data_IF_780386922389
#
_entry.id   IF_780386922389
#
_cell.length_a   1.000
_cell.length_b   1.000
_cell.length_c   1.000
_cell.angle_alpha   90.00
_cell.angle_beta   90.00
_cell.angle_gamma   90.00
#
_symmetry.space_group_name_H-M   'P 1'
#
loop_
_entity.id
_entity.type
_entity.pdbx_description
1 polymer ?
#
# COMPACT_ATOMS: atom_id res chain seq x y z
N UNK A 1 -27.77 19.15 -21.08
CA UNK A 1 -27.58 18.09 -20.11
C UNK A 1 -26.98 18.89 -18.57
N UNK A 2 -27.33 18.10 -17.71
CA UNK A 2 -26.82 18.77 -16.22
C UNK A 2 -25.11 18.18 -16.46
N UNK A 3 -24.12 18.83 -16.56
CA UNK A 3 -22.89 18.43 -16.18
C UNK A 3 -22.89 18.27 -14.93
N UNK A 4 -22.15 16.49 -15.07
CA UNK A 4 -22.09 15.17 -14.03
C UNK A 4 -21.30 16.23 -12.92
N UNK A 5 -21.56 16.17 -11.53
CA UNK A 5 -20.58 16.52 -10.23
C UNK A 5 -20.38 15.50 -9.87
N UNK A 6 -19.11 16.12 -9.17
CA UNK A 6 -18.19 14.37 -8.51
C UNK A 6 -18.05 15.18 -6.73
N UNK A 7 -17.72 14.48 -5.94
CA UNK A 7 -17.42 14.50 -4.73
C UNK A 7 -15.98 13.81 -4.69
N UNK A 8 -15.11 14.08 -3.61
CA UNK A 8 -14.03 13.89 -4.07
C UNK A 8 -13.96 13.79 -2.62
N UNK A 9 -12.33 12.92 -1.58
CA UNK A 9 -12.25 12.65 -1.01
C UNK A 9 -10.87 12.53 -0.62
N UNK A 10 -9.83 13.59 0.02
CA UNK A 10 -8.42 13.57 0.01
C UNK A 10 -7.99 13.55 1.68
N UNK A 11 -7.75 12.42 1.89
CA UNK A 11 -6.87 12.66 3.27
C UNK A 11 -7.73 12.57 4.23
N UNK A 12 -9.42 12.23 3.53
CA UNK A 12 -10.19 12.19 5.04
C UNK A 12 -11.32 14.24 4.70
N UNK A 13 -10.21 14.61 3.70
CA UNK A 13 -10.91 16.24 3.66
C UNK A 13 -12.04 15.92 2.49
N UNK A 14 -13.01 16.27 2.67
CA UNK A 14 -14.25 16.53 1.73
C UNK A 14 -13.98 17.54 0.66
N UNK A 15 -13.86 17.46 -0.57
CA UNK A 15 -14.19 18.75 -2.21
C UNK A 15 -15.86 18.33 -2.34
N UNK A 16 -16.61 19.15 -2.92
CA UNK A 16 -17.85 18.94 -3.63
C UNK A 16 -17.85 19.47 -4.75
N UNK A 17 -19.15 18.63 -5.52
CA UNK A 17 -19.70 19.57 -6.40
C UNK A 17 -18.37 19.91 -7.43
N UNK A 18 -17.46 18.77 -7.72
CA UNK A 18 -16.45 19.39 -8.45
C UNK A 18 -16.11 18.50 -10.15
N UNK A 19 -16.59 19.52 -11.08
CA UNK A 19 -16.76 18.87 -12.36
C UNK A 19 -15.56 17.93 -12.96
N UNK A 20 -15.70 17.07 -13.77
CA UNK A 20 -14.37 15.60 -14.19
C UNK A 20 -13.66 16.88 -14.54
N UNK A 21 -13.39 17.99 -15.35
CA UNK A 21 -12.25 18.72 -16.00
C UNK A 21 -11.61 19.13 -14.44
N UNK A 22 -12.37 19.34 -13.50
CA UNK A 22 -11.49 20.01 -12.39
C UNK A 22 -10.59 18.77 -11.52
N UNK A 23 -11.69 17.22 -11.56
CA UNK A 23 -10.79 16.48 -11.01
C UNK A 23 -9.60 15.98 -11.39
N UNK A 24 -9.55 16.11 -13.00
CA UNK A 24 -8.60 15.83 -13.88
C UNK A 24 -7.32 17.02 -13.75
N UNK A 25 -7.45 18.15 -13.14
CA UNK A 25 -6.64 19.13 -13.17
C UNK A 25 -6.10 18.88 -11.81
N UNK A 26 -7.31 18.42 -10.42
CA UNK A 26 -6.17 18.57 -10.03
C UNK A 26 -5.10 17.13 -9.58
N UNK A 27 -5.88 15.85 -9.94
CA UNK A 27 -4.61 15.04 -10.46
C UNK A 27 -3.92 15.04 -11.44
N UNK A 28 -3.35 15.78 -12.50
CA UNK A 28 -2.55 16.10 -12.79
C UNK A 28 -1.39 17.48 -11.97
N UNK A 29 -2.02 18.22 -11.48
CA UNK A 29 -1.44 18.51 -10.56
C UNK A 29 -0.79 17.72 -9.21
N UNK A 30 -1.27 16.54 -9.22
CA UNK A 30 -0.79 15.97 -7.89
C UNK A 30 -1.57 16.22 -6.29
N UNK A 31 -2.53 16.83 -6.46
CA UNK A 31 -3.43 17.43 -5.46
C UNK A 31 -4.64 16.38 -5.21
N UNK A 32 -4.26 15.88 -5.96
CA UNK A 32 -5.74 13.98 -5.61
C UNK A 32 -4.53 13.30 -6.40
N UNK A 33 -4.55 12.09 -5.46
CA UNK A 33 -3.89 10.24 -5.49
C UNK A 33 -4.99 9.57 -6.27
N UNK A 34 -4.56 8.70 -7.11
CA UNK A 34 -5.29 7.63 -7.66
C UNK A 34 -6.21 7.06 -6.38
N UNK A 35 -5.58 6.57 -5.16
CA UNK A 35 -6.07 6.11 -3.82
C UNK A 35 -6.55 7.24 -3.21
N UNK A 36 -7.26 8.33 -3.67
CA UNK A 36 -8.05 8.92 -2.73
C UNK A 36 -9.47 8.74 -3.40
N UNK A 37 -9.98 8.84 -2.82
CA UNK A 37 -12.13 8.16 -3.25
C UNK A 37 -12.98 9.47 -3.70
N UNK A 38 -13.86 8.83 -4.49
CA UNK A 38 -14.73 9.53 -5.23
C UNK A 38 -16.17 8.80 -5.14
N UNK A 39 -17.21 9.54 -4.56
CA UNK A 39 -18.40 9.15 -4.21
C UNK A 39 -19.19 8.88 -5.95
N UNK A 40 -19.53 7.84 -6.06
CA UNK A 40 -20.13 6.90 -6.65
C UNK A 40 -21.64 6.94 -6.19
N UNK A 41 -22.40 7.69 -7.01
CA UNK A 41 -23.69 7.60 -6.96
C UNK A 41 -24.37 6.63 -7.32
N UNK A 42 -23.67 5.45 -8.39
CA UNK A 42 -24.61 4.29 -8.55
C UNK A 42 -24.48 3.43 -7.64
N UNK A 43 -22.97 3.29 -7.07
CA UNK A 43 -23.18 1.99 -5.61
C UNK A 43 -23.68 2.92 -4.20
N UNK A 44 -23.84 4.22 -4.34
CA UNK A 44 -23.94 5.09 -3.08
C UNK A 44 -22.71 4.70 -2.15
N UNK A 45 -21.73 4.83 -2.40
CA UNK A 45 -20.31 4.31 -1.74
C UNK A 45 -19.65 5.41 -2.05
N UNK A 46 -18.00 5.76 -1.29
CA UNK A 46 -17.09 6.04 -1.55
C UNK A 46 -16.24 4.71 -2.52
N UNK A 47 -15.79 5.11 -3.80
CA UNK A 47 -14.99 4.06 -4.17
C UNK A 47 -13.56 4.92 -4.51
N UNK A 48 -12.34 4.38 -4.97
CA UNK A 48 -11.52 5.01 -4.88
C UNK A 48 -10.90 5.19 -6.30
N UNK A 49 -10.76 6.58 -7.03
CA UNK A 49 -10.69 6.91 -8.26
C UNK A 49 -10.15 6.32 -9.66
N UNK A 50 -9.16 5.48 -8.65
CA UNK A 50 -8.32 4.83 -9.78
C UNK A 50 -9.61 2.98 -10.56
N UNK A 51 -10.55 3.11 -9.62
CA UNK A 51 -11.32 2.30 -9.53
C UNK A 51 -12.67 3.11 -10.19
N UNK A 52 -12.78 4.39 -10.33
CA UNK A 52 -14.11 4.77 -11.00
C UNK A 52 -14.07 5.02 -12.61
N UNK A 53 -14.85 4.33 -13.06
CA UNK A 53 -14.67 3.85 -15.05
C UNK A 53 -14.69 5.31 -15.69
N UNK A 54 -15.56 6.14 -15.31
CA UNK A 54 -16.08 7.34 -16.09
C UNK A 54 -14.20 8.51 -15.69
N UNK A 55 -14.04 8.71 -14.36
CA UNK A 55 -12.50 9.29 -14.25
C UNK A 55 -11.44 8.67 -15.03
N UNK A 56 -11.09 7.11 -15.02
CA UNK A 56 -10.24 6.42 -15.87
C UNK A 56 -10.34 6.35 -17.12
N UNK A 57 -11.37 6.62 -17.46
CA UNK A 57 -11.70 6.52 -19.35
C UNK A 57 -11.44 7.54 -19.72
N UNK A 58 -11.79 9.17 -18.90
CA UNK A 58 -10.88 10.09 -19.20
C UNK A 58 -9.38 10.27 -19.59
N UNK A 59 -8.99 9.64 -18.07
CA UNK A 59 -7.48 9.06 -18.09
C UNK A 59 -7.03 8.74 -19.53
N UNK A 60 -7.31 7.57 -19.92
CA UNK A 60 -6.98 6.81 -20.55
C UNK A 60 -6.95 7.47 -21.99
N UNK A 61 -8.26 7.95 -22.60
CA UNK A 61 -8.57 8.72 -23.94
C UNK A 61 -7.09 9.98 -23.77
N UNK A 62 -6.57 10.63 -22.56
CA UNK A 62 -5.97 11.78 -22.74
C UNK A 62 -4.03 11.07 -22.47
N UNK A 63 -3.96 9.77 -22.21
CA UNK A 63 -2.52 9.17 -22.21
C UNK A 63 -2.09 8.67 -23.69
N UNK A 64 -1.01 8.91 -23.91
CA UNK A 64 -0.69 8.23 -25.53
C UNK A 64 -0.22 6.89 -25.19
N UNK A 65 -0.81 6.03 -26.43
CA UNK A 65 -0.44 4.55 -26.47
C UNK A 65 0.89 4.12 -26.10
N UNK A 66 1.42 3.86 -25.52
CA UNK A 66 2.77 2.78 -25.78
C UNK A 66 2.33 1.23 -26.28
N UNK A 67 3.06 0.44 -27.22
CA UNK A 67 2.81 -0.78 -27.71
C UNK A 67 2.70 -1.88 -26.12
N UNK A 68 1.77 -2.83 -25.79
CA UNK A 68 1.52 -3.79 -25.26
C UNK A 68 3.25 -5.20 -25.72
N UNK A 69 4.20 -5.61 -24.67
CA UNK A 69 4.96 -6.88 -24.83
C UNK A 69 4.30 -7.62 -25.52
N UNK A 70 4.52 -8.15 -26.94
CA UNK A 70 4.07 -9.61 -27.24
C UNK A 70 4.80 -10.32 -25.61
N UNK A 71 4.17 -12.07 -25.93
CA UNK A 71 4.75 -12.91 -25.01
C UNK A 71 5.82 -13.47 -26.49
N UNK A 72 6.80 -13.81 -25.65
CA UNK A 72 7.92 -14.70 -26.69
C UNK A 72 8.47 -15.49 -25.28
N UNK A 73 8.48 -16.55 -26.04
CA UNK A 73 8.58 -18.21 -24.74
C UNK A 73 10.29 -18.31 -24.22
N UNK A 74 10.64 -18.88 -23.27
CA UNK A 74 11.77 -19.16 -22.61
C UNK A 74 12.46 -20.15 -23.98
N UNK A 75 13.69 -19.91 -23.85
CA UNK A 75 14.57 -20.26 -24.19
C UNK A 75 15.99 -19.99 -23.66
N UNK A 76 16.88 -20.96 -23.66
CA UNK A 76 18.18 -21.16 -22.27
C UNK A 76 19.23 -20.50 -23.51
N UNK A 77 20.31 -19.96 -23.39
CA UNK A 77 21.31 -20.24 -22.58
C UNK A 77 22.22 -19.09 -22.42
N UNK A 78 23.41 -18.97 -21.36
CA UNK A 78 24.88 -18.94 -21.08
C UNK A 78 25.27 -17.78 -21.38
N UNK A 79 25.97 -17.18 -20.45
CA UNK A 79 27.58 -17.24 -19.95
C UNK A 79 27.98 -15.33 -20.52
N UNK A 80 28.40 -14.41 -19.00
CA UNK A 80 29.57 -14.81 -18.41
C UNK A 80 30.52 -13.76 -18.99
N UNK A 81 30.87 -13.24 -17.88
CA UNK A 81 32.45 -12.24 -17.68
C UNK A 81 32.57 -10.84 -18.25
N UNK A 82 32.84 -9.84 -18.19
CA UNK A 82 33.39 -9.81 -16.72
C UNK A 82 34.46 -8.01 -16.56
N UNK A 83 35.08 -7.81 -15.53
CA UNK A 83 35.99 -6.79 -15.12
C UNK A 83 35.76 -5.42 -15.20
N UNK A 84 35.71 -4.73 -13.97
CA UNK A 84 36.97 -4.08 -13.17
C UNK A 84 37.13 -2.40 -13.88
N UNK A 85 37.22 -1.48 -12.48
CA UNK A 85 38.35 -1.15 -11.84
C UNK A 85 38.50 0.09 -11.91
N UNK A 86 38.52 1.09 -10.67
CA UNK A 86 39.18 1.80 -10.29
C UNK A 86 39.84 3.34 -10.13
N UNK A 87 39.38 4.13 -8.92
CA UNK A 87 40.43 5.31 -8.86
C UNK A 87 39.25 5.99 -8.31
N UNK A 88 39.23 5.97 -6.73
CA UNK A 88 40.26 6.78 -5.85
C UNK A 88 39.86 8.63 -5.78
N UNK A 89 39.51 9.11 -4.67
CA UNK A 89 39.73 10.33 -3.40
C UNK A 89 39.61 11.22 -4.20
N UNK A 90 39.07 12.61 -3.81
CA UNK A 90 39.00 13.95 -2.88
C UNK A 90 37.91 14.25 -2.32
N UNK A 91 38.21 14.62 -1.27
CA UNK A 91 37.43 15.64 0.06
C UNK A 91 37.06 16.75 -0.44
N UNK A 92 36.17 17.20 -0.55
CA UNK A 92 35.62 18.71 -0.60
C UNK A 92 34.24 18.85 0.06
N UNK A 93 33.37 19.12 0.91
CA UNK A 93 32.54 19.89 1.13
C UNK A 93 32.38 21.09 0.43
N UNK A 94 31.44 21.26 -0.47
CA UNK A 94 31.07 22.24 -0.74
C UNK A 94 29.87 22.27 -1.33
N UNK A 95 28.72 23.22 -0.63
CA UNK A 95 27.52 23.28 -1.27
C UNK A 95 27.66 23.75 -2.33
N UNK A 96 26.50 22.92 -3.33
CA UNK A 96 26.01 23.47 -4.70
C UNK A 96 24.97 23.29 -4.90
N UNK A 97 24.02 24.40 -5.42
CA UNK A 97 22.91 24.03 -5.69
C UNK A 97 21.95 23.17 -6.55
N UNK A 98 20.98 22.37 -6.05
CA UNK A 98 20.46 21.37 -6.88
C UNK A 98 19.60 21.79 -7.83
N UNK A 99 20.51 22.60 -8.61
CA UNK A 99 19.51 23.39 -10.12
C UNK A 99 19.92 22.23 -11.50
N UNK A 100 20.96 21.66 -11.52
CA UNK A 100 21.56 20.94 -12.35
C UNK A 100 21.88 19.31 -12.50
N UNK A 101 20.47 18.59 -12.02
CA UNK A 101 20.72 17.22 -11.82
C UNK A 101 20.03 16.72 -13.04
N UNK A 102 20.01 16.28 -14.40
CA UNK A 102 19.30 15.92 -15.56
C UNK A 102 18.28 14.47 -14.62
N UNK A 103 17.88 13.84 -13.98
CA UNK A 103 16.99 12.69 -14.01
C UNK A 103 16.87 12.85 -11.95
N UNK A 104 15.89 13.47 -11.81
CA UNK A 104 15.13 13.55 -10.39
C UNK A 104 14.15 12.04 -10.71
N UNK A 105 14.53 10.74 -10.01
CA UNK A 105 13.96 9.66 -9.59
C UNK A 105 12.31 9.97 -9.33
N UNK A 106 12.47 10.20 -8.67
CA UNK A 106 11.07 11.06 -7.69
C UNK A 106 10.39 11.76 -9.00
N UNK A 107 10.00 12.45 -9.75
CA UNK A 107 9.95 12.80 -10.52
C UNK A 107 9.47 12.44 -12.00
N UNK A 108 10.14 11.20 -11.83
CA UNK A 108 9.94 10.11 -13.44
C UNK A 108 8.51 9.90 -13.79
N UNK A 109 7.71 10.40 -14.57
CA UNK A 109 6.74 9.69 -14.87
C UNK A 109 6.49 8.06 -15.22
N UNK A 110 5.64 7.27 -14.20
CA UNK A 110 5.49 5.55 -14.04
C UNK A 110 3.81 5.44 -14.42
N UNK A 111 4.10 4.44 -15.34
CA UNK A 111 2.99 4.17 -16.04
C UNK A 111 2.62 2.31 -15.57
N UNK A 112 1.50 2.30 -15.32
CA UNK A 112 0.94 1.27 -14.72
C UNK A 112 0.70 -0.05 -15.11
N UNK A 113 0.25 -1.63 -15.77
CA UNK A 113 -0.27 -2.07 -16.05
C UNK A 113 -0.64 -3.39 -15.32
N UNK A 114 -1.98 -2.97 -15.25
CA UNK A 114 -2.59 -3.88 -13.59
C UNK A 114 -3.94 -4.66 -14.78
N UNK A 115 -3.71 -6.23 -14.99
CA UNK A 115 -4.78 -6.69 -15.67
C UNK A 115 -4.42 -6.24 -16.89
N UNK A 116 -5.45 -5.79 -17.76
CA UNK A 116 -4.98 -5.18 -18.92
C UNK A 116 -4.88 -3.61 -19.32
N UNK A 117 -5.41 -3.01 -18.38
CA UNK A 117 -5.49 -1.90 -18.20
C UNK A 117 -4.20 -1.11 -17.64
N UNK A 118 -4.09 0.22 -18.45
CA UNK A 118 -2.70 1.22 -18.40
C UNK A 118 -3.21 2.03 -17.53
N UNK A 119 -2.31 2.78 -16.63
CA UNK A 119 -2.36 3.35 -15.94
C UNK A 119 -1.44 4.66 -15.84
N UNK A 120 -1.34 5.68 -14.95
CA UNK A 120 -0.39 6.85 -15.46
C UNK A 120 -0.83 8.06 -16.09
N UNK A 121 0.69 8.90 -16.20
CA UNK A 121 1.08 8.87 -15.49
C UNK A 121 1.25 9.44 -14.09
N UNK A 122 1.96 8.13 -12.99
CA UNK A 122 2.51 8.37 -11.49
C UNK A 122 3.95 9.09 -11.83
N UNK A 123 3.96 9.54 -10.14
CA UNK A 123 4.90 9.85 -9.84
C UNK A 123 5.55 8.52 -8.50
N UNK A 124 6.66 8.49 -8.69
CA UNK A 124 7.33 6.75 -7.80
C UNK A 124 6.94 7.18 -6.43
N UNK A 125 6.33 7.91 -5.69
CA UNK A 125 5.70 8.43 -4.36
C UNK A 125 4.49 8.01 -4.37
N UNK A 126 3.23 8.06 -5.54
CA UNK A 126 2.40 7.33 -5.95
C UNK A 126 1.94 5.98 -5.99
N UNK A 127 3.16 5.67 -6.60
CA UNK A 127 3.36 4.11 -7.28
C UNK A 127 3.74 3.47 -6.03
N UNK A 128 4.40 4.03 -4.65
CA UNK A 128 5.21 3.49 -3.38
C UNK A 128 3.45 3.23 -2.88
N UNK A 129 2.68 4.74 -2.99
CA UNK A 129 1.48 4.23 -2.05
C UNK A 129 0.56 3.49 -2.37
N UNK A 130 0.65 2.96 -3.60
CA UNK A 130 -0.51 2.23 -4.42
C UNK A 130 -0.58 0.76 -4.20
N UNK A 131 1.32 0.95 -4.09
CA UNK A 131 1.55 -0.88 -3.12
C UNK A 131 1.86 -0.87 -1.74
N UNK A 132 1.48 0.00 -1.70
CA UNK A 132 1.46 -0.27 -0.11
C UNK A 132 -0.27 -0.24 0.63
N UNK A 133 -1.14 0.01 -0.47
CA UNK A 133 -2.19 0.73 0.08
C UNK A 133 -3.16 -0.78 -0.53
N UNK A 134 -1.83 -1.55 -1.39
CA UNK A 134 -2.78 -2.85 -2.21
C UNK A 134 -3.66 -2.72 -3.21
N UNK A 135 -3.52 -1.38 -3.66
CA UNK A 135 -4.70 -0.69 -5.28
C UNK A 135 -3.45 -1.29 -6.32
N UNK A 136 -2.19 -1.72 -6.17
CA UNK A 136 -1.36 -2.31 -7.31
C UNK A 136 -0.53 -3.39 -6.24
N UNK A 137 0.24 -4.25 -7.27
CA UNK A 137 0.90 -5.91 -6.70
C UNK A 137 2.30 -5.39 -7.40
N UNK A 138 3.43 -6.62 -6.26
CA UNK A 138 4.14 -6.65 -6.79
C UNK A 138 4.22 -6.89 -8.34
N UNK A 139 3.18 -8.45 -8.27
CA UNK A 139 2.75 -9.03 -9.90
C UNK A 139 2.68 -8.00 -11.17
N UNK A 140 2.17 -6.88 -10.29
CA UNK A 140 1.53 -6.19 -11.73
C UNK A 140 3.14 -5.70 -12.67
N UNK A 141 2.33 -4.89 -13.99
CA UNK A 141 3.91 -3.75 -14.34
C UNK A 141 3.75 -2.73 -14.21
N UNK A 142 5.60 -2.38 -14.50
CA UNK A 142 5.58 -0.80 -14.27
C UNK A 142 6.43 -0.45 -15.46
N UNK A 143 6.81 0.72 -16.34
CA UNK A 143 7.48 1.32 -17.12
C UNK A 143 7.30 2.68 -16.86
N UNK A 144 8.61 3.41 -17.67
CA UNK A 144 9.05 4.55 -17.31
C UNK A 144 9.33 4.64 -18.52
N UNK A 145 9.76 6.08 -18.52
CA UNK A 145 10.34 6.84 -20.17
C UNK A 145 11.98 6.39 -19.86
N UNK A 146 12.25 5.45 -20.89
CA UNK A 146 14.05 5.10 -20.96
C UNK A 146 14.00 3.38 -20.93
N UNK A 147 12.61 2.71 -20.20
CA UNK A 147 12.49 1.35 -20.31
C UNK A 147 12.39 0.73 -21.67
N UNK A 148 12.57 -0.14 -21.87
CA UNK A 148 13.08 -0.70 -23.08
C UNK A 148 11.23 -1.76 -23.50
N UNK A 149 11.05 -1.90 -22.21
CA UNK A 149 9.75 -2.72 -22.19
C UNK A 149 8.95 -2.84 -20.71
N UNK A 150 7.94 -3.45 -20.64
CA UNK A 150 6.72 -3.32 -19.35
C UNK A 150 7.66 -4.32 -18.29
N UNK A 151 8.23 -3.97 -17.22
CA UNK A 151 8.94 -4.97 -16.05
C UNK A 151 8.16 -4.77 -14.90
N UNK A 152 8.16 -6.28 -14.48
CA UNK A 152 7.22 -6.69 -13.04
C UNK A 152 7.76 -5.63 -11.80
N UNK A 153 6.75 -5.16 -11.54
CA UNK A 153 7.19 -3.88 -10.23
C UNK A 153 8.36 -5.16 -8.88
N UNK A 154 7.93 -6.55 -9.16
CA UNK A 154 8.83 -6.83 -8.11
C UNK A 154 10.21 -7.42 -8.61
N UNK A 155 10.31 -7.36 -10.23
CA UNK A 155 11.78 -7.02 -10.59
C UNK A 155 12.86 -5.41 -10.85
N UNK A 156 12.04 -4.60 -10.61
CA UNK A 156 12.34 -3.05 -10.91
C UNK A 156 12.90 -2.77 -9.44
N UNK A 157 14.43 -2.48 -9.41
CA UNK A 157 15.18 -2.49 -8.55
C UNK A 157 14.49 -1.21 -7.14
N UNK A 158 14.33 -0.05 -7.79
CA UNK A 158 13.47 0.72 -7.21
C UNK A 158 12.32 0.71 -6.48
N UNK A 159 11.89 -0.42 -6.54
CA UNK A 159 10.70 -0.50 -5.71
C UNK A 159 11.28 -1.80 -4.72
N UNK A 160 11.82 -2.21 -4.96
CA UNK A 160 12.73 -3.41 -4.17
C UNK A 160 12.49 -2.69 -2.44
N UNK A 161 12.55 -3.52 -0.98
CA UNK A 161 12.15 -3.18 0.03
C UNK A 161 13.56 -2.42 0.42
N UNK A 162 14.59 -3.26 0.57
CA UNK A 162 15.99 -2.41 0.28
C UNK A 162 16.31 -0.59 0.02
N UNK A 163 15.78 -0.50 -1.17
CA UNK A 163 15.73 0.84 -1.81
C UNK A 163 14.71 1.62 -1.22
N UNK A 164 13.24 0.85 -1.14
CA UNK A 164 12.23 2.02 -0.53
C UNK A 164 12.88 1.85 1.37
N UNK A 165 13.28 1.06 2.03
CA UNK A 165 13.50 1.48 3.12
C UNK A 165 15.18 2.98 2.92
N UNK A 166 16.00 2.57 2.16
CA UNK A 166 16.77 4.02 2.45
C UNK A 166 16.58 4.73 2.21
N UNK A 167 15.31 5.00 1.30
CA UNK A 167 14.66 6.27 0.79
C UNK A 167 13.82 6.82 2.02
N UNK A 168 13.61 5.96 2.79
CA UNK A 168 12.59 6.15 4.25
C UNK A 168 13.44 6.77 4.93
N UNK A 169 14.90 6.46 4.83
CA UNK A 169 16.05 6.88 5.98
C UNK A 169 16.71 8.49 5.25
N UNK A 170 16.26 8.92 3.94
CA UNK A 170 17.16 10.24 3.35
C UNK A 170 16.08 11.15 4.00
N UNK A 171 15.10 11.21 4.88
CA UNK A 171 14.66 12.43 5.59
C UNK A 171 13.80 13.47 4.57
N UNK A 172 13.33 13.55 3.03
CA UNK A 172 12.67 13.62 2.55
C UNK A 172 11.24 14.15 3.39
N UNK A 173 10.91 15.41 3.13
CA UNK A 173 9.53 15.68 3.67
C UNK A 173 8.19 15.08 3.69
N UNK A 174 8.68 14.92 1.66
CA UNK A 174 7.51 14.51 0.78
C UNK A 174 7.31 13.26 1.10
N UNK A 175 7.98 12.30 1.08
CA UNK A 175 8.26 10.78 1.21
C UNK A 175 7.70 10.27 2.50
N UNK A 176 8.28 11.43 4.17
CA UNK A 176 7.77 10.60 5.46
C UNK A 176 6.30 10.73 5.27
N UNK A 177 5.47 11.19 4.89
CA UNK A 177 4.10 10.80 4.53
C UNK A 177 3.58 9.85 3.45
N UNK A 178 4.26 9.30 2.56
CA UNK A 178 3.53 8.39 1.92
C UNK A 178 4.22 6.83 2.80
N UNK A 179 5.09 7.08 3.32
CA UNK A 179 5.41 6.03 4.27
C UNK A 179 4.24 5.93 4.93
N UNK A 180 2.97 5.47 5.30
CA UNK A 180 2.46 5.05 6.34
C UNK A 180 2.83 4.84 7.81
N UNK A 181 3.25 5.43 8.60
CA UNK A 181 3.96 5.45 9.82
C UNK A 181 2.64 4.78 10.66
N UNK A 182 3.01 4.00 11.58
CA UNK A 182 1.98 3.88 12.46
C UNK A 182 1.47 4.75 13.29
N UNK A 183 0.24 5.29 13.12
CA UNK A 183 -0.54 6.10 13.65
C UNK A 183 -0.39 5.76 15.40
N UNK A 184 -0.42 4.16 15.85
CA UNK A 184 -0.63 3.84 16.76
C UNK A 184 0.25 2.48 17.36
N UNK A 185 0.92 2.73 18.64
CA UNK A 185 2.18 1.70 19.19
C UNK A 185 1.67 0.56 19.28
N UNK A 186 2.20 -0.45 18.66
CA UNK A 186 2.02 -1.85 19.06
C UNK A 186 2.28 -2.63 20.33
N UNK A 187 1.60 -3.25 21.00
CA UNK A 187 2.38 -3.98 21.76
C UNK A 187 2.21 -6.04 21.49
N UNK A 188 3.09 -6.34 21.90
CA UNK A 188 2.97 -7.59 21.90
C UNK A 188 1.57 -8.44 22.82
N UNK A 189 1.13 -8.99 22.58
CA UNK A 189 0.03 -9.43 23.20
C UNK A 189 -0.18 -10.89 22.45
N UNK A 190 -0.79 -12.16 23.50
CA UNK A 190 -0.85 -13.01 23.31
C UNK A 190 -2.55 -13.94 23.37
N UNK A 191 -3.25 -13.09 22.57
CA UNK A 191 -4.49 -13.63 22.92
C UNK A 191 -5.54 -14.77 21.87
N UNK A 192 -6.42 -15.54 22.21
CA UNK A 192 -6.92 -15.79 21.43
C UNK A 192 -7.94 -15.35 20.73
N UNK A 193 -7.92 -15.77 19.92
CA UNK A 193 -9.07 -15.16 19.07
C UNK A 193 -9.89 -15.82 18.04
N UNK A 194 -11.58 -15.46 17.72
CA UNK A 194 -12.16 -16.14 16.75
C UNK A 194 -12.40 -15.42 15.14
N UNK A 195 -12.49 -15.57 14.08
CA UNK A 195 -12.02 -14.60 13.12
C UNK A 195 -13.52 -15.48 11.89
N UNK A 196 -14.47 -14.54 11.32
CA UNK A 196 -15.04 -15.45 10.19
C UNK A 196 -14.98 -14.22 9.29
N UNK A 197 -15.90 -14.74 8.23
CA UNK A 197 -16.16 -14.08 6.84
C UNK A 197 -17.50 -13.88 6.59
N UNK A 198 -18.39 -14.73 7.63
CA UNK A 198 -19.59 -15.14 7.18
C UNK A 198 -19.60 -16.24 7.10
N UNK A 199 -18.95 -17.03 6.07
CA UNK A 199 -19.30 -18.37 5.40
C UNK A 199 -18.54 -19.32 6.03
N UNK A 200 -17.44 -18.95 6.42
CA UNK A 200 -16.13 -19.71 6.90
C UNK A 200 -15.48 -19.40 8.39
N UNK A 201 -15.04 -20.02 9.09
CA UNK A 201 -14.83 -19.31 10.81
C UNK A 201 -13.26 -20.53 11.10
N UNK A 202 -12.58 -19.40 11.59
CA UNK A 202 -10.95 -19.59 11.85
C UNK A 202 -10.65 -19.11 13.23
N UNK A 203 -9.81 -20.27 14.25
CA UNK A 203 -9.05 -20.13 15.21
C UNK A 203 -8.42 -19.53 14.65
N UNK A 204 -7.44 -18.62 15.76
CA UNK A 204 -5.95 -17.91 15.33
C UNK A 204 -5.37 -17.40 16.53
N UNK A 205 -4.76 -16.83 16.95
CA UNK A 205 -3.63 -16.21 17.60
C UNK A 205 -3.46 -14.84 17.15
N UNK A 206 -3.53 -13.55 18.08
CA UNK A 206 -3.10 -12.65 18.37
C UNK A 206 -1.71 -12.73 18.50
N UNK A 207 -0.86 -11.65 18.13
CA UNK A 207 0.70 -11.83 18.31
C UNK A 207 1.00 -10.20 18.65
N UNK A 208 0.45 -9.70 18.16
CA UNK A 208 0.31 -8.09 18.65
C UNK A 208 -0.89 -7.25 18.23
N UNK A 209 -0.90 -6.02 19.23
CA UNK A 209 -2.24 -5.44 19.44
C UNK A 209 -1.60 -4.17 19.34
N UNK A 210 -2.80 -2.94 19.12
CA UNK A 210 -2.64 -1.51 19.09
C UNK A 210 -4.27 -1.09 19.36
N UNK A 211 -4.71 0.29 19.19
CA UNK A 211 -5.72 0.67 19.10
C UNK A 211 -6.24 0.73 17.50
N UNK A 212 -5.35 0.90 16.74
CA UNK A 212 -5.55 0.66 15.24
C UNK A 212 -5.77 -0.70 14.60
N UNK A 213 -5.79 -1.59 15.21
CA UNK A 213 -5.25 -3.49 14.51
C UNK A 213 -4.48 -4.04 15.25
N UNK A 214 -4.50 -4.98 14.42
CA UNK A 214 -3.67 -6.52 15.68
C UNK A 214 -3.24 -7.18 14.40
N UNK A 215 -2.11 -7.47 14.70
CA UNK A 215 -1.38 -8.72 13.89
C UNK A 215 -1.55 -9.97 14.76
N UNK A 216 -2.13 -11.38 13.75
CA UNK A 216 -2.69 -12.67 13.97
C UNK A 216 -1.93 -13.61 12.92
N UNK A 217 -1.71 -14.79 13.48
CA UNK A 217 -1.46 -16.30 13.52
C UNK A 217 -3.24 -16.98 13.05
N UNK A 218 -2.97 -17.67 11.82
CA UNK A 218 -3.97 -18.29 11.53
C UNK A 218 -3.70 -19.62 10.64
N UNK A 219 -4.60 -20.33 10.12
CA UNK A 219 -4.19 -22.22 9.31
C UNK A 219 -5.40 -22.13 8.66
N UNK A 220 -4.76 -22.34 7.82
CA UNK A 220 -5.86 -22.66 6.47
C UNK A 220 -6.76 -21.34 5.90
N UNK A 221 -6.61 -20.16 6.48
CA UNK A 221 -7.14 -18.83 5.89
C UNK A 221 -6.37 -18.45 4.62
N UNK A 222 -7.29 -18.68 3.17
CA UNK A 222 -6.64 -18.15 2.11
C UNK A 222 -7.48 -16.84 1.66
N UNK A 223 -7.42 -16.09 3.54
CA UNK A 223 -7.96 -14.94 3.52
C UNK A 223 -7.39 -13.94 2.57
N UNK A 224 -7.61 -13.04 2.00
CA UNK A 224 -6.73 -11.73 0.79
C UNK A 224 -6.82 -10.52 1.62
N UNK A 225 -5.62 -9.77 1.79
CA UNK A 225 -5.43 -8.10 1.48
C UNK A 225 -7.20 -7.63 1.08
N UNK A 226 -7.54 -6.72 1.56
CA UNK A 226 -8.46 -5.34 1.62
C UNK A 226 -9.73 -6.73 2.04
N UNK A 227 -10.31 -7.69 2.37
CA UNK A 227 -10.69 -8.60 2.95
C UNK A 227 -11.12 -7.99 4.33
N UNK A 228 -12.90 -8.02 4.38
CA UNK A 228 -13.45 -7.93 5.13
C UNK A 228 -13.06 -8.78 6.45
N UNK A 229 -13.18 -9.08 7.51
CA UNK A 229 -13.46 -9.86 8.69
C UNK A 229 -14.13 -9.60 10.06
N UNK A 230 -14.89 -10.64 10.29
CA UNK A 230 -15.49 -10.62 11.94
C UNK A 230 -14.38 -10.98 13.21
N UNK A 231 -14.44 -10.14 13.90
CA UNK A 231 -13.30 -10.90 15.24
C UNK A 231 -13.62 -11.11 16.41
N UNK A 232 -13.62 -12.07 17.02
CA UNK A 232 -13.69 -11.83 18.48
C UNK A 232 -12.88 -12.30 18.83
N UNK A 233 -12.13 -11.20 19.97
CA UNK A 233 -10.87 -11.37 20.75
C UNK A 233 -11.72 -11.42 22.43
N UNK A 234 -10.51 -13.21 22.49
CA UNK A 234 -11.29 -13.76 24.26
C UNK A 234 -10.87 -13.11 24.97
N UNK A 235 -11.29 -12.59 26.41
CA UNK A 235 -10.75 -12.25 27.68
C UNK A 235 -9.71 -12.87 28.07
N UNK A 236 -9.12 -12.13 28.70
CA UNK A 236 -7.42 -12.63 29.06
C UNK A 236 -7.26 -11.77 30.04
N UNK A 237 -6.93 -11.66 31.10
CA UNK A 237 -6.17 -11.02 32.17
C UNK A 237 -5.97 -10.01 32.14
N UNK A 238 -5.62 -9.22 31.26
CA UNK A 238 -5.09 -7.91 30.79
C UNK A 238 -6.50 -7.32 29.74
N UNK A 239 -6.95 -7.63 29.40
CA UNK A 239 -8.23 -6.85 27.96
C UNK A 239 -9.54 -7.69 28.25
N UNK A 240 -10.49 -7.32 28.74
CA UNK A 240 -11.75 -8.14 28.61
C UNK A 240 -12.07 -8.60 27.13
N UNK A 241 -12.99 -9.39 26.86
CA UNK A 241 -13.61 -10.20 25.50
C UNK A 241 -13.98 -8.61 24.78
N UNK A 242 -13.66 -8.89 23.63
CA UNK A 242 -13.92 -7.76 22.39
C UNK A 242 -14.20 -8.18 21.24
N UNK A 243 -15.25 -7.36 20.53
CA UNK A 243 -15.33 -7.25 18.77
C UNK A 243 -14.91 -6.13 18.47
N UNK A 244 -14.06 -6.82 16.54
CA UNK A 244 -13.93 -6.06 15.81
C UNK A 244 -14.14 -6.33 14.77
N UNK A 245 -14.43 -5.24 13.67
CA UNK A 245 -14.64 -5.30 12.45
C UNK A 245 -12.97 -4.72 12.00
N UNK A 246 -12.67 -5.51 11.10
CA UNK A 246 -11.37 -5.27 10.67
C UNK A 246 -11.18 -5.57 9.04
N UNK A 247 -10.06 -4.94 8.37
CA UNK A 247 -9.48 -5.36 7.09
C UNK A 247 -8.15 -5.61 7.13
N UNK A 248 -7.81 -6.81 6.28
CA UNK A 248 -7.03 -7.56 6.25
C UNK A 248 -5.67 -6.68 5.37
N UNK A 249 -4.67 -5.76 6.29
CA UNK A 249 -3.97 -4.99 5.18
C UNK A 249 -2.64 -5.76 4.74
N UNK A 250 -2.18 -7.15 5.22
CA UNK A 250 -1.10 -7.32 4.88
C UNK A 250 -1.63 -9.00 4.90
N UNK A 251 -0.18 -10.05 4.54
CA UNK A 251 -0.51 -11.31 4.27
C UNK A 251 1.06 -11.79 4.30
N UNK A 252 1.60 -12.64 5.10
CA UNK A 252 2.79 -13.04 5.38
C UNK A 252 2.92 -14.60 5.53
N UNK A 253 3.41 -15.50 4.89
CA UNK A 253 3.88 -16.51 5.21
C UNK A 253 4.78 -16.69 5.65
N UNK A 254 4.72 -17.59 7.33
CA UNK A 254 5.64 -17.94 8.08
C UNK A 254 6.93 -18.57 7.54
N UNK A 255 7.98 -18.38 7.52
CA UNK A 255 9.11 -19.18 7.26
C UNK A 255 9.21 -20.72 7.11
N UNK A 256 9.48 -21.03 6.15
CA UNK A 256 9.88 -22.74 5.76
C UNK A 256 8.50 -23.72 5.88
N UNK A 257 7.71 -22.91 5.09
CA UNK A 257 6.18 -23.34 4.77
C UNK A 257 6.42 -24.27 3.57
N UNK A 258 5.56 -25.52 3.86
CA UNK A 258 5.90 -26.51 2.92
C UNK A 258 4.59 -27.24 2.45
N UNK A 259 3.63 -26.87 3.33
CA UNK A 259 1.99 -27.78 3.36
C UNK A 259 0.94 -26.62 3.40
N UNK A 260 -0.03 -27.11 3.20
CA UNK A 260 -1.15 -26.18 3.11
C UNK A 260 -2.38 -25.86 3.96
N UNK A 261 -1.70 -26.47 4.89
CA UNK A 261 -1.59 -26.52 6.28
C UNK A 261 -1.27 -25.32 6.90
N UNK A 262 -0.23 -24.79 6.30
CA UNK A 262 0.74 -24.07 7.30
C UNK A 262 -0.27 -22.48 7.57
N UNK A 263 0.34 -22.33 9.13
CA UNK A 263 0.30 -21.05 9.94
C UNK A 263 0.71 -19.81 9.18
N UNK A 264 -0.47 -18.49 8.56
CA UNK A 264 -0.50 -17.73 7.92
C UNK A 264 -0.32 -16.64 8.76
N UNK A 265 0.64 -15.49 8.79
CA UNK A 265 0.57 -14.36 9.74
C UNK A 265 -0.22 -13.14 8.72
N UNK A 266 -1.24 -12.42 9.63
CA UNK A 266 -2.25 -11.35 8.91
C UNK A 266 -1.34 -9.98 9.80
N UNK A 267 -1.48 -8.95 9.26
CA UNK A 267 -2.16 -7.97 9.28
C UNK A 267 -3.45 -7.15 9.24
N UNK A 268 -4.11 -6.88 10.35
CA UNK A 268 -5.60 -6.26 10.28
C UNK A 268 -5.16 -4.89 10.83
N UNK A 269 -6.31 -3.99 10.32
CA UNK A 269 -6.61 -2.50 10.74
C UNK A 269 -7.95 -2.32 10.83
N UNK A 270 -8.36 -2.01 12.19
CA UNK A 270 -9.62 -1.91 12.69
C UNK A 270 -10.46 -0.88 11.79
N UNK A 271 -11.49 -1.65 11.30
CA UNK A 271 -12.52 -0.74 11.02
C UNK A 271 -13.74 -0.04 11.92
N UNK A 272 -14.01 -1.27 12.54
CA UNK A 272 -14.94 -0.41 13.77
C UNK A 272 -14.84 -1.96 15.12
N UNK A 273 -14.78 -0.83 16.19
CA UNK A 273 -14.67 -2.02 17.81
C UNK A 273 -15.75 -1.47 18.19
N UNK A 274 -16.54 -2.65 18.88
CA UNK A 274 -17.83 -2.51 19.95
C UNK A 274 -17.49 -1.66 21.19
N UNK A 275 -18.42 -0.37 21.30
CA UNK A 275 -18.43 0.27 22.41
C UNK A 275 -16.96 1.12 22.57
N UNK A 276 -16.69 0.88 24.26
CA UNK A 276 -16.00 1.82 24.26
C UNK A 276 -14.22 1.30 24.76
N UNK A 277 -14.13 0.03 23.45
CA UNK A 277 -12.82 -0.66 23.29
C UNK A 277 -11.67 0.30 22.93
N UNK A 278 -12.02 1.29 22.34
CA UNK A 278 -11.27 1.72 21.66
C UNK A 278 -10.21 2.28 22.94
N UNK A 279 -11.07 3.26 23.77
CA UNK A 279 -10.22 3.65 25.25
C UNK A 279 -9.31 2.91 25.79
N UNK A 280 -10.11 1.41 25.95
CA UNK A 280 -9.02 0.83 26.80
C UNK A 280 -8.09 -0.04 26.58
N UNK A 281 -7.92 -0.23 25.09
CA UNK A 281 -6.86 -0.52 24.12
C UNK A 281 -6.18 0.14 23.92
N UNK A 282 -6.40 1.88 24.06
CA UNK A 282 -5.28 2.37 24.32
C UNK A 282 -4.85 2.68 25.21
N UNK A 283 -5.30 2.65 26.57
CA UNK A 283 -4.43 2.48 27.84
C UNK A 283 -3.52 1.30 27.81
N UNK A 284 -4.26 0.37 27.37
CA UNK A 284 -3.75 -0.98 27.73
C UNK A 284 -2.18 -0.54 26.96
N UNK A 285 -2.18 -0.21 25.76
CA UNK A 285 -0.95 -0.62 24.99
C UNK A 285 0.49 0.55 25.26
N UNK A 286 -0.20 1.97 25.89
CA UNK A 286 0.67 2.45 26.76
C UNK A 286 0.99 2.11 28.12
N UNK A 287 0.11 1.46 28.91
CA UNK A 287 0.83 0.71 30.34
C UNK A 287 1.79 -0.56 29.71
N UNK A 288 1.49 -0.66 28.47
CA UNK A 288 2.56 -2.14 28.35
C UNK A 288 3.84 -1.51 27.40
N UNK A 289 3.83 -0.32 26.90
CA UNK A 289 5.18 0.34 26.53
C UNK A 289 5.55 1.07 28.05
N UNK A 290 5.12 1.20 28.51
CA UNK A 290 6.11 2.03 29.74
C UNK A 290 6.94 0.84 30.52
N UNK A 291 6.19 -0.23 30.82
CA UNK A 291 6.71 -1.97 31.02
C UNK A 291 7.71 -2.26 30.27
N UNK A 292 7.82 -2.01 29.02
CA UNK A 292 8.58 -2.25 28.29
C UNK A 292 9.97 -1.32 28.12
N UNK A 293 9.94 -0.47 28.41
CA UNK A 293 10.52 0.57 28.33
C UNK A 293 11.21 0.65 29.76
N UNK A 294 10.80 0.22 30.91
CA UNK A 294 11.72 0.01 32.00
C UNK A 294 12.55 -0.81 32.20
#
# INVERSE_FOLDING_TARGET
MSEQKFNVSIDGNEKQNLSLQEVLSLMSRHELSPTDYVYCNATNDWQMIIENEEIMTELKAQAKPLKKPSKTEENENLDSKNNNNTGTNTSGIKSTNFSELPNNPMLSEWYVLKGENKFGPFQYTELIKMLQEKVVFEFDFAWQKGMESWVRIAEIQEFCPQHVKKLQESLMPEIKNVFFRRKHPRVPFAGNILVHDNNNVWKGQAIELSEGGAGLIMENSLVVPGQKLYMHFKANDELPAFNAICEVVSKKFVNGVKEKKAPICYGVKFTNLSGNTQEYLQKFTQHQQAKNAA
#
